data_IF_862797614634
#
_entry.id   IF_862797614634
#
_cell.length_a   1.000
_cell.length_b   1.000
_cell.length_c   1.000
_cell.angle_alpha   90.00
_cell.angle_beta   90.00
_cell.angle_gamma   90.00
#
_symmetry.space_group_name_H-M   'P 1'
#
loop_
_entity.id
_entity.type
_entity.pdbx_description
1 polymer ?
#
# COMPACT_ATOMS: atom_id res chain seq x y z
N UNK A 1 5.85 6.80 -34.38
CA UNK A 1 6.78 6.20 -32.73
C UNK A 1 5.02 6.40 -32.26
N UNK A 2 4.85 4.88 -32.07
CA UNK A 2 3.32 4.30 -31.16
C UNK A 2 3.57 4.78 -29.76
N UNK A 3 2.32 5.28 -29.01
CA UNK A 3 2.15 5.31 -27.89
C UNK A 3 1.33 3.86 -27.17
N UNK A 4 2.03 3.03 -26.09
CA UNK A 4 1.25 1.88 -25.81
C UNK A 4 0.59 2.48 -24.23
N UNK A 5 -0.98 1.95 -24.64
CA UNK A 5 -1.62 2.43 -22.97
C UNK A 5 -1.09 1.29 -21.55
N UNK A 6 -1.47 1.89 -20.72
CA UNK A 6 -1.17 0.91 -19.48
C UNK A 6 -1.86 0.01 -19.19
N UNK A 7 -1.35 -1.43 -19.17
CA UNK A 7 -2.27 -2.59 -19.02
C UNK A 7 -2.54 -3.12 -18.26
N UNK A 8 -2.46 -2.30 -16.97
CA UNK A 8 -3.28 -2.30 -15.69
C UNK A 8 -4.59 -2.23 -16.21
N UNK A 9 -4.71 -0.58 -16.39
CA UNK A 9 -6.18 0.22 -16.68
C UNK A 9 -6.54 -0.79 -18.12
N UNK A 10 -6.37 -1.27 -19.22
CA UNK A 10 -6.14 -1.69 -20.01
C UNK A 10 -7.34 -3.45 -19.21
N UNK A 11 -6.72 -3.69 -18.06
CA UNK A 11 -7.47 -4.86 -17.94
C UNK A 11 -8.49 -5.08 -16.81
N UNK A 12 -8.39 -3.64 -16.01
CA UNK A 12 -9.20 -3.67 -15.01
C UNK A 12 -11.08 -4.26 -16.14
N UNK A 13 -11.42 -5.15 -15.23
CA UNK A 13 -12.62 -5.38 -14.58
C UNK A 13 -13.06 -7.23 -15.50
N UNK A 14 -11.93 -7.14 -16.13
CA UNK A 14 -11.47 -8.74 -17.06
C UNK A 14 -10.94 -9.36 -16.02
N UNK A 15 -9.33 -9.35 -16.59
CA UNK A 15 -8.10 -10.34 -15.68
C UNK A 15 -7.98 -9.42 -14.40
N UNK A 16 -7.77 -7.94 -14.38
CA UNK A 16 -7.13 -7.31 -13.31
C UNK A 16 -8.49 -7.07 -12.36
N UNK A 17 -8.20 -7.00 -10.96
CA UNK A 17 -9.40 -6.50 -10.11
C UNK A 17 -8.98 -4.82 -9.77
N UNK A 18 -10.05 -4.51 -9.14
CA UNK A 18 -9.74 -3.22 -8.36
C UNK A 18 -8.89 -3.33 -7.24
N UNK A 19 -7.90 -2.55 -7.07
CA UNK A 19 -7.48 -2.59 -5.61
C UNK A 19 -8.28 -2.23 -4.62
N UNK A 20 -8.83 -1.34 -4.30
CA UNK A 20 -10.03 -1.25 -3.44
C UNK A 20 -11.48 -1.73 -4.02
N UNK A 21 -11.85 -2.64 -3.04
CA UNK A 21 -13.41 -3.25 -3.38
C UNK A 21 -13.91 -2.43 -2.12
N UNK A 22 -15.16 -1.23 -2.27
CA UNK A 22 -16.23 -0.89 -1.21
C UNK A 22 -16.88 -0.41 -1.93
N UNK A 23 -18.12 -0.75 -1.44
CA UNK A 23 -19.28 -0.45 -1.91
C UNK A 23 -20.47 -0.66 -0.65
N UNK A 24 -20.62 0.69 -0.38
CA UNK A 24 -21.86 1.14 0.84
C UNK A 24 -22.88 1.56 0.11
N UNK A 25 -24.25 1.16 0.55
CA UNK A 25 -25.03 2.04 -0.25
C UNK A 25 -25.50 3.37 0.22
N UNK A 26 -26.11 3.78 -0.76
CA UNK A 26 -26.32 5.28 -0.63
C UNK A 26 -26.42 6.33 0.45
N UNK A 27 -27.45 5.43 1.39
CA UNK A 27 -27.90 6.43 2.81
C UNK A 27 -27.17 5.81 3.88
N UNK A 28 -26.39 4.82 3.44
CA UNK A 28 -25.47 4.31 4.92
C UNK A 28 -23.78 5.24 4.50
N UNK A 29 -23.58 5.11 3.01
CA UNK A 29 -22.22 5.70 2.49
C UNK A 29 -21.63 6.69 4.13
N UNK A 30 -22.39 7.51 3.98
CA UNK A 30 -21.16 8.44 5.38
C UNK A 30 -21.13 7.99 6.25
N UNK A 31 -21.63 6.82 6.94
CA UNK A 31 -21.69 6.49 8.20
C UNK A 31 -20.55 4.80 8.20
N UNK A 32 -20.48 4.52 7.16
CA UNK A 32 -19.72 2.90 6.81
C UNK A 32 -18.54 3.72 6.70
N UNK A 33 -18.11 5.19 5.82
CA UNK A 33 -17.05 5.60 5.41
C UNK A 33 -16.56 5.71 7.13
N UNK A 34 -17.31 6.53 7.56
CA UNK A 34 -16.97 7.25 8.87
C UNK A 34 -16.16 5.89 9.88
N UNK A 35 -17.19 4.97 9.76
CA UNK A 35 -16.72 3.63 10.40
C UNK A 35 -15.67 2.70 10.32
N UNK A 36 -15.47 2.65 9.48
CA UNK A 36 -13.70 2.29 8.58
C UNK A 36 -13.22 3.17 8.76
N UNK A 37 -12.97 4.57 8.92
CA UNK A 37 -11.85 5.11 9.52
C UNK A 37 -11.58 5.35 10.59
N UNK A 38 -12.40 4.95 11.21
CA UNK A 38 -11.94 4.97 12.63
C UNK A 38 -10.69 4.32 13.03
N UNK A 39 -10.69 2.96 12.09
CA UNK A 39 -9.52 2.05 12.49
C UNK A 39 -8.78 1.47 11.04
N UNK A 40 -8.00 1.95 10.76
CA UNK A 40 -7.13 2.20 9.22
C UNK A 40 -6.20 1.06 9.66
N UNK A 41 -6.47 -0.21 8.83
CA UNK A 41 -6.01 -1.84 8.71
C UNK A 41 -4.90 -1.29 7.32
N UNK A 42 -3.38 -1.08 7.70
CA UNK A 42 -2.35 -0.39 6.88
C UNK A 42 -1.59 -2.10 6.74
N UNK A 43 -1.89 -2.92 5.60
CA UNK A 43 -0.92 -4.13 5.32
C UNK A 43 0.25 -3.76 4.08
N UNK A 44 1.58 -3.61 4.69
CA UNK A 44 2.77 -3.38 4.24
C UNK A 44 3.16 -4.72 3.62
N UNK A 45 3.95 -5.02 2.12
CA UNK A 45 4.10 -6.05 1.36
C UNK A 45 5.64 -6.23 1.67
N UNK A 46 6.25 -6.62 2.20
CA UNK A 46 7.65 -6.56 2.52
C UNK A 46 8.45 -7.75 1.46
N UNK A 47 9.58 -7.43 0.47
CA UNK A 47 10.25 -8.49 0.05
C UNK A 47 11.35 -8.95 1.19
N UNK A 48 11.96 -8.31 2.08
CA UNK A 48 13.02 -8.19 2.67
C UNK A 48 12.75 -8.06 4.17
N UNK A 49 12.04 -8.06 4.77
CA UNK A 49 12.25 -7.60 6.34
C UNK A 49 13.48 -7.48 7.39
N UNK A 50 14.22 -8.21 6.79
CA UNK A 50 15.43 -8.11 7.44
C UNK A 50 16.37 -6.56 7.03
N UNK A 51 15.53 -6.09 6.23
CA UNK A 51 16.32 -5.06 5.68
C UNK A 51 15.58 -3.78 6.98
N UNK A 52 14.61 -4.12 7.47
CA UNK A 52 14.18 -2.94 8.01
C UNK A 52 14.85 -3.01 9.73
N UNK A 53 15.98 -3.93 9.72
CA UNK A 53 16.18 -4.41 11.34
C UNK A 53 16.79 -3.10 11.86
N UNK A 54 16.60 -2.27 11.00
CA UNK A 54 17.29 -0.11 11.97
C UNK A 54 16.51 -0.16 13.49
N UNK A 55 17.06 -0.20 14.52
CA UNK A 55 15.98 -0.18 15.38
C UNK A 55 15.07 1.42 15.43
N UNK A 56 13.91 1.78 15.43
CA UNK A 56 13.19 2.65 15.36
C UNK A 56 12.58 2.79 14.18
N UNK A 57 13.04 2.41 12.79
CA UNK A 57 12.46 2.75 11.51
C UNK A 57 11.08 2.51 11.82
N UNK A 58 10.12 1.60 12.28
CA UNK A 58 8.88 1.28 12.31
C UNK A 58 8.23 2.45 13.06
N UNK A 59 8.92 2.84 14.19
CA UNK A 59 8.32 3.90 15.57
C UNK A 59 8.16 5.49 14.17
N UNK A 60 9.09 5.24 13.76
CA UNK A 60 9.46 6.67 12.76
C UNK A 60 8.27 6.73 11.60
N UNK A 61 8.22 5.92 10.73
CA UNK A 61 6.86 6.03 10.25
C UNK A 61 5.38 5.46 10.80
N UNK A 62 5.44 4.63 11.58
CA UNK A 62 4.23 5.34 12.57
C UNK A 62 3.98 6.92 12.67
N UNK A 63 5.23 7.47 13.31
CA UNK A 63 5.18 9.42 13.32
C UNK A 63 5.02 9.59 12.24
N UNK A 64 5.35 9.36 11.57
CA UNK A 64 5.31 10.26 9.73
C UNK A 64 3.95 10.26 9.27
N UNK A 65 3.62 8.88 9.24
CA UNK A 65 2.08 8.29 9.07
C UNK A 65 1.23 9.47 9.75
N UNK A 66 1.44 9.30 11.26
CA UNK A 66 0.58 10.02 11.96
C UNK A 66 0.44 11.71 12.35
N UNK A 67 1.78 12.58 11.45
CA UNK A 67 1.93 13.63 10.70
C UNK A 67 1.16 13.68 10.00
N UNK A 68 0.97 13.35 8.88
CA UNK A 68 0.66 13.56 7.28
C UNK A 68 -0.93 13.40 7.25
N UNK A 69 -1.25 12.77 8.40
CA UNK A 69 -3.07 11.95 8.55
C UNK A 69 -3.65 13.50 9.69
N UNK A 70 -3.59 14.32 9.82
CA UNK A 70 -4.24 15.16 10.80
C UNK A 70 -5.67 14.74 10.96
N UNK A 71 -5.98 14.00 11.66
CA UNK A 71 -7.45 13.53 11.83
C UNK A 71 -7.53 12.64 13.28
N UNK A 72 -7.14 13.69 14.37
CA UNK A 72 -7.48 13.12 15.55
C UNK A 72 -8.22 11.92 16.65
N UNK A 73 -8.58 11.17 15.46
CA UNK A 73 -9.05 9.86 16.50
C UNK A 73 -8.59 8.53 15.92
N UNK A 74 -8.09 8.64 14.47
CA UNK A 74 -8.06 7.08 13.77
C UNK A 74 -6.92 6.26 14.56
N UNK A 75 -7.42 4.89 15.01
CA UNK A 75 -5.98 3.87 15.52
C UNK A 75 -5.51 3.23 14.40
N UNK A 76 -4.29 3.52 14.05
CA UNK A 76 -3.47 2.47 12.96
C UNK A 76 -3.33 1.27 13.32
N UNK A 77 -3.69 -0.05 12.37
CA UNK A 77 -3.13 -0.88 12.93
C UNK A 77 -2.17 -1.54 11.54
N UNK A 78 -0.61 -1.47 12.27
CA UNK A 78 0.32 -1.63 11.07
C UNK A 78 0.60 -2.86 10.97
N UNK A 79 -0.03 -4.05 9.87
CA UNK A 79 1.03 -5.22 9.46
C UNK A 79 1.68 -5.26 8.85
N UNK A 80 2.63 -6.23 9.18
CA UNK A 80 4.23 -6.35 8.28
C UNK A 80 3.72 -7.24 7.33
N UNK A 81 3.77 -7.79 5.89
CA UNK A 81 3.30 -9.44 5.73
C UNK A 81 4.69 -9.72 5.00
N UNK A 82 5.91 -10.44 4.94
CA UNK A 82 6.50 -10.59 4.05
C UNK A 82 5.76 -11.76 2.70
N UNK A 83 6.41 -10.61 1.46
CA UNK A 83 6.10 -11.57 0.22
C UNK A 83 7.04 -12.83 -0.09
N UNK A 84 6.25 -13.80 -0.76
CA UNK A 84 7.20 -15.53 -0.67
C UNK A 84 8.17 -14.64 -1.60
N UNK A 85 7.29 -14.24 -2.98
CA UNK A 85 8.77 -14.23 -3.89
C UNK A 85 9.04 -13.14 -4.14
N UNK A 86 9.70 -12.54 -3.95
CA UNK A 86 10.19 -10.32 -3.74
C UNK A 86 10.15 -10.09 -5.82
N UNK A 87 11.24 -10.82 -6.09
CA UNK A 87 11.59 -10.55 -7.67
C UNK A 87 10.46 -10.99 -8.14
N UNK A 88 9.47 -11.83 -8.54
CA UNK A 88 7.99 -11.86 -9.46
C UNK A 88 7.25 -10.52 -9.24
N UNK A 89 7.75 -9.82 -7.89
CA UNK A 89 6.93 -8.15 -7.71
C UNK A 89 7.64 -7.25 -8.66
N UNK A 90 7.03 -6.69 -9.71
CA UNK A 90 7.88 -5.38 -10.53
C UNK A 90 8.25 -4.26 -9.88
N UNK A 91 7.76 -4.18 -9.24
CA UNK A 91 7.85 -2.83 -7.80
C UNK A 91 9.64 -3.12 -7.10
N UNK A 92 9.11 -4.24 -6.53
CA UNK A 92 10.52 -4.47 -6.31
C UNK A 92 11.93 -5.22 -6.83
N UNK A 93 11.24 -5.64 -7.95
CA UNK A 93 12.35 -6.20 -8.80
C UNK A 93 13.13 -4.29 -9.78
N UNK A 94 12.11 -3.76 -10.30
CA UNK A 94 12.11 -2.21 -10.67
C UNK A 94 13.52 -0.85 -9.43
N UNK A 95 12.87 -1.18 -8.43
CA UNK A 95 13.36 -0.95 -6.99
C UNK A 95 15.08 -1.32 -7.05
N UNK A 96 14.90 -2.51 -7.18
CA UNK A 96 16.73 -3.60 -7.21
C UNK A 96 17.43 -2.88 -8.29
N UNK A 97 16.76 -3.23 -9.56
CA UNK A 97 17.75 -2.49 -10.07
C UNK A 97 17.86 -1.39 -10.52
N UNK A 98 16.96 -0.23 -10.26
CA UNK A 98 17.41 1.19 -9.87
C UNK A 98 18.26 1.33 -8.91
N UNK A 99 18.36 0.52 -7.81
CA UNK A 99 20.05 0.99 -6.27
C UNK A 99 20.96 0.29 -7.06
N UNK A 100 21.25 -0.64 -8.47
CA UNK A 100 22.27 -0.98 -8.40
C UNK A 100 22.74 -0.17 -9.75
N UNK A 101 22.03 0.54 -10.41
CA UNK A 101 22.09 2.06 -11.78
C UNK A 101 22.62 2.75 -11.10
N UNK A 102 22.54 2.88 -9.49
CA UNK A 102 22.96 4.46 -9.14
C UNK A 102 24.39 4.34 -8.72
N UNK A 103 25.47 3.30 -8.37
CA UNK A 103 26.34 3.05 -8.36
C UNK A 103 27.09 3.16 -9.40
#
# INVERSE_FOLDING_TARGET
MGQKINPLGFRLGTTQKHHSFWFAQPKNYSEEIQKEIDTIHVIIHIGFPNLLKKKGAIEELEKDLQKEINSVNQRFNISIEKVKEPYRQPNILAEYIAFQLKN
#
